data_IF_132458464171
#
_entry.id   IF_132458464171
#
_cell.length_a   1.000
_cell.length_b   1.000
_cell.length_c   1.000
_cell.angle_alpha   90.00
_cell.angle_beta   90.00
_cell.angle_gamma   90.00
#
_symmetry.space_group_name_H-M   'P 1'
#
loop_
_entity.id
_entity.type
_entity.pdbx_description
1 polymer ?
#
# COMPACT_ATOMS: atom_id res chain seq x y z
N UNK A 1 5.86 -20.82 13.36
CA UNK A 1 4.91 -21.58 12.78
C UNK A 1 5.50 -22.16 11.86
N UNK A 2 4.19 -23.67 11.16
CA UNK A 2 4.51 -24.39 10.43
C UNK A 2 4.36 -23.90 9.39
N UNK A 3 5.21 -23.45 7.89
CA UNK A 3 4.91 -23.01 6.31
C UNK A 3 3.99 -23.75 6.07
N UNK A 4 2.60 -23.92 5.49
CA UNK A 4 1.83 -24.35 4.86
C UNK A 4 1.77 -24.71 3.56
N UNK A 5 2.18 -23.46 2.82
CA UNK A 5 2.42 -23.23 1.72
C UNK A 5 3.30 -22.31 1.20
N UNK A 6 4.04 -21.85 0.15
CA UNK A 6 4.71 -20.97 -0.60
C UNK A 6 3.57 -20.71 -1.80
N UNK A 7 4.10 -19.15 -2.36
CA UNK A 7 3.17 -18.94 -3.12
C UNK A 7 4.38 -18.17 -4.26
N UNK A 8 4.50 -17.99 -5.25
CA UNK A 8 4.91 -17.80 -6.56
C UNK A 8 4.61 -16.21 -6.88
N UNK A 9 4.81 -15.07 -7.14
CA UNK A 9 4.31 -14.18 -7.62
C UNK A 9 3.65 -13.14 -6.79
N UNK A 10 3.60 -13.48 -5.25
CA UNK A 10 2.54 -13.08 -4.37
C UNK A 10 2.82 -12.30 -3.73
N UNK A 11 4.14 -11.72 -3.22
CA UNK A 11 4.71 -10.30 -2.35
C UNK A 11 4.31 -9.05 -3.42
N UNK A 12 4.01 -8.47 -2.57
CA UNK A 12 3.30 -7.27 -3.08
C UNK A 12 4.35 -6.11 -3.37
N UNK A 13 5.25 -5.99 -2.62
CA UNK A 13 6.25 -5.74 -2.95
C UNK A 13 7.12 -5.97 -4.50
N UNK A 14 8.19 -6.92 -4.35
CA UNK A 14 8.53 -7.52 -5.55
C UNK A 14 8.55 -8.24 -6.58
N UNK A 15 6.62 -9.09 -6.26
CA UNK A 15 6.19 -10.23 -6.95
C UNK A 15 7.45 -11.28 -6.65
N UNK A 16 7.77 -11.57 -5.95
CA UNK A 16 8.68 -12.59 -5.77
C UNK A 16 8.06 -13.83 -4.90
N UNK A 17 8.55 -14.74 -4.39
CA UNK A 17 7.91 -15.83 -3.34
C UNK A 17 7.40 -15.34 -2.41
N UNK A 18 6.44 -15.89 -1.93
CA UNK A 18 6.57 -15.61 -0.33
C UNK A 18 5.78 -17.09 -0.02
N UNK A 19 5.87 -16.76 1.67
CA UNK A 19 5.31 -18.31 2.41
C UNK A 19 3.79 -17.70 2.53
N UNK A 20 2.79 -18.69 3.70
CA UNK A 20 1.81 -18.46 3.50
C UNK A 20 1.31 -17.63 4.98
N UNK A 21 2.52 -17.53 5.98
CA UNK A 21 2.59 -16.81 7.05
C UNK A 21 2.75 -15.66 7.03
N UNK A 22 3.74 -15.15 6.26
CA UNK A 22 4.19 -13.87 5.64
C UNK A 22 3.18 -12.88 5.00
N UNK A 23 2.46 -13.48 3.82
CA UNK A 23 1.60 -13.17 2.94
C UNK A 23 0.44 -12.68 3.87
N UNK A 24 -0.09 -13.44 5.30
CA UNK A 24 -1.41 -13.13 5.55
C UNK A 24 -1.09 -12.08 6.75
N UNK A 25 0.20 -11.52 7.10
CA UNK A 25 0.33 -10.34 7.48
C UNK A 25 0.34 -9.41 6.79
N UNK A 26 1.41 -8.93 5.81
CA UNK A 26 1.25 -7.83 5.16
C UNK A 26 1.75 -8.10 3.50
N UNK A 27 1.95 -9.16 3.59
CA UNK A 27 2.00 -9.66 2.16
C UNK A 27 3.35 -8.82 1.11
N UNK A 28 4.39 -9.09 2.26
CA UNK A 28 5.82 -8.24 1.99
C UNK A 28 6.83 -9.40 1.97
N UNK A 29 7.28 -10.05 1.52
CA UNK A 29 8.49 -10.81 1.64
C UNK A 29 9.47 -10.75 2.94
N UNK A 30 10.68 -12.00 2.93
CA UNK A 30 11.32 -11.17 4.08
C UNK A 30 12.79 -10.42 3.29
N UNK A 31 12.96 -10.78 2.06
CA UNK A 31 13.88 -10.08 0.78
C UNK A 31 13.20 -8.79 0.96
N UNK A 32 12.39 -8.89 0.89
CA UNK A 32 11.78 -7.13 0.39
C UNK A 32 12.13 -6.76 1.98
N UNK A 33 11.61 -6.97 3.29
CA UNK A 33 11.35 -6.26 4.64
C UNK A 33 11.52 -7.83 5.61
N UNK A 34 12.47 -7.44 6.51
CA UNK A 34 13.03 -8.54 7.00
C UNK A 34 11.93 -8.48 8.23
N UNK A 35 11.87 -7.24 9.24
CA UNK A 35 10.92 -6.80 10.17
C UNK A 35 9.44 -6.52 9.59
N UNK A 36 8.39 -7.49 9.71
CA UNK A 36 7.30 -7.09 9.67
C UNK A 36 6.56 -6.04 9.67
N UNK A 37 5.96 -5.38 9.16
CA UNK A 37 5.05 -4.34 9.54
C UNK A 37 3.74 -4.53 9.03
N UNK A 38 2.96 -4.05 9.44
CA UNK A 38 0.93 -4.42 9.47
C UNK A 38 0.42 -3.49 8.22
N UNK A 39 0.94 -2.21 8.54
CA UNK A 39 0.14 -0.86 7.77
C UNK A 39 1.36 -0.71 6.67
N UNK A 40 0.52 -0.92 5.15
CA UNK A 40 0.85 -1.15 4.22
C UNK A 40 1.74 0.02 3.51
N UNK A 41 1.32 1.48 3.90
CA UNK A 41 1.55 2.81 3.84
C UNK A 41 3.02 2.92 4.28
N UNK A 42 3.37 2.51 5.78
CA UNK A 42 4.28 2.67 6.17
C UNK A 42 5.20 1.84 6.02
N UNK A 43 5.07 0.11 5.48
CA UNK A 43 6.00 -0.87 4.81
C UNK A 43 6.24 0.01 3.09
N UNK A 44 5.23 0.65 2.52
CA UNK A 44 5.84 1.37 1.08
C UNK A 44 6.67 2.71 1.60
N UNK A 45 6.59 3.18 2.62
CA UNK A 45 7.38 4.23 2.80
C UNK A 45 8.95 3.61 3.18
N UNK A 46 8.74 2.71 4.05
CA UNK A 46 10.17 1.90 4.76
C UNK A 46 10.85 1.50 3.72
N UNK A 47 10.37 0.98 2.45
CA UNK A 47 10.64 0.43 1.51
C UNK A 47 11.30 1.39 0.53
N UNK A 48 10.64 2.71 0.66
CA UNK A 48 11.46 3.97 -0.45
C UNK A 48 12.32 4.51 -0.45
N UNK A 49 12.20 4.76 1.64
CA UNK A 49 13.77 5.00 2.22
C UNK A 49 15.00 4.34 1.84
N UNK A 50 14.80 2.90 1.83
CA UNK A 50 15.98 2.05 1.34
C UNK A 50 16.15 1.67 0.12
N UNK A 51 15.82 2.23 -0.46
CA UNK A 51 16.06 2.52 -2.15
C UNK A 51 15.19 0.94 -3.32
N UNK A 52 14.47 0.34 -1.84
CA UNK A 52 13.80 -0.94 -2.59
C UNK A 52 12.28 -0.75 -2.75
N UNK A 53 11.74 0.04 -3.21
CA UNK A 53 10.20 0.28 -3.28
C UNK A 53 10.22 -0.24 -4.52
N UNK A 54 9.09 -1.05 -5.06
CA UNK A 54 8.88 -1.35 -6.39
C UNK A 54 7.20 -1.24 -6.66
N UNK A 55 6.54 -2.56 -6.78
CA UNK A 55 4.92 -2.68 -7.03
C UNK A 55 4.21 -1.34 -5.76
N UNK A 56 4.86 -1.89 -4.45
CA UNK A 56 4.26 -0.77 -3.58
C UNK A 56 3.83 0.58 -3.73
N UNK A 57 5.00 1.07 -4.85
CA UNK A 57 4.88 2.43 -5.62
C UNK A 57 3.40 3.09 -5.70
N UNK A 58 2.52 2.40 -6.39
CA UNK A 58 1.28 2.87 -6.88
C UNK A 58 0.54 3.10 -5.75
N UNK A 59 0.82 2.22 -4.55
CA UNK A 59 -0.60 2.21 -3.56
C UNK A 59 0.04 3.55 -2.97
N UNK A 60 1.61 3.69 -2.28
CA UNK A 60 1.94 4.60 -1.50
C UNK A 60 2.11 6.33 -2.71
N UNK A 61 1.70 6.51 -3.49
CA UNK A 61 1.41 7.23 -4.55
C UNK A 61 0.24 8.05 -4.78
N UNK A 62 -1.21 6.78 -4.97
CA UNK A 62 -2.21 6.36 -4.68
C UNK A 62 -3.10 7.46 -3.50
N UNK A 63 -2.17 7.15 -1.94
CA UNK A 63 -2.15 7.12 -0.77
C UNK A 63 -1.84 8.76 -0.69
N UNK A 64 -0.35 8.98 -1.48
CA UNK A 64 -0.08 10.26 -0.95
C UNK A 64 -1.19 11.56 -1.76
N UNK A 65 -1.25 11.45 -3.19
CA UNK A 65 -2.33 11.76 -3.68
C UNK A 65 -3.59 12.05 -3.10
N UNK A 66 -3.98 10.69 -2.72
CA UNK A 66 -5.41 11.20 -1.89
C UNK A 66 -5.06 12.11 -0.39
N UNK A 67 -4.31 11.94 0.14
CA UNK A 67 -4.24 13.02 0.97
C UNK A 67 -4.31 14.28 0.96
N UNK A 68 -3.23 14.46 -0.57
CA UNK A 68 -3.33 16.23 -1.18
C UNK A 68 -4.43 16.07 -1.63
N UNK A 69 -5.11 15.56 -1.75
CA UNK A 69 -7.05 15.98 -2.46
C UNK A 69 -7.57 16.37 -1.44
N UNK A 70 -7.78 15.29 -0.04
CA UNK A 70 -8.59 15.64 1.15
C UNK A 70 -8.26 16.48 1.98
N UNK A 71 -6.99 17.05 1.86
CA UNK A 71 -6.36 18.19 2.42
C UNK A 71 -6.67 19.46 1.72
N UNK A 72 -6.75 19.21 0.20
CA UNK A 72 -7.29 20.48 -0.30
C UNK A 72 -8.78 20.69 -0.04
N UNK A 73 -9.57 19.53 -0.25
CA UNK A 73 -11.28 19.30 -0.01
C UNK A 73 -11.79 19.91 1.32
N UNK A 74 -10.72 19.69 2.35
CA UNK A 74 -11.00 20.51 3.76
C UNK A 74 -10.92 21.80 3.64
N UNK A 75 -9.68 22.43 2.91
CA UNK A 75 -9.29 23.67 2.98
C UNK A 75 -10.65 24.29 2.09
N UNK A 76 -10.97 24.03 0.97
CA UNK A 76 -11.85 24.64 0.21
C UNK A 76 -13.72 24.46 0.79
N UNK A 77 -13.92 23.81 1.79
CA UNK A 77 -15.26 23.37 1.88
C UNK A 77 -15.54 22.91 3.27
N UNK A 78 -14.36 23.22 4.28
CA UNK A 78 -14.28 23.08 5.89
C UNK A 78 -14.71 21.43 6.48
N UNK A 79 -14.55 20.77 6.03
CA UNK A 79 -14.81 19.51 6.18
C UNK A 79 -14.17 18.55 5.82
N UNK A 80 -13.91 17.02 5.92
CA UNK A 80 -13.53 15.90 4.87
C UNK A 80 -14.65 15.36 4.38
N UNK A 81 -13.92 15.10 3.15
CA UNK A 81 -14.90 14.00 2.16
C UNK A 81 -15.20 12.77 3.14
N UNK A 82 -16.81 12.69 2.85
CA UNK A 82 -17.28 11.05 3.53
C UNK A 82 -16.98 10.38 2.70
N UNK A 83 -17.35 9.09 3.28
CA UNK A 83 -16.80 7.33 2.53
C UNK A 83 -17.22 7.66 1.37
N UNK A 84 -18.61 7.85 0.54
CA UNK A 84 -18.45 7.92 -1.10
C UNK A 84 -17.80 8.94 -2.10
N UNK A 85 -17.53 9.72 -1.53
CA UNK A 85 -16.34 11.13 -1.75
C UNK A 85 -15.05 10.39 -1.74
N UNK A 86 -14.54 9.78 -0.80
CA UNK A 86 -13.10 9.04 -0.67
C UNK A 86 -12.77 8.05 -1.37
N UNK A 87 -14.30 6.92 -1.80
CA UNK A 87 -13.98 5.91 -3.06
C UNK A 87 -13.88 6.69 -4.34
N UNK A 88 -14.97 8.06 -4.47
CA UNK A 88 -14.75 8.47 -5.85
C UNK A 88 -13.65 9.21 -6.24
N UNK A 89 -13.07 9.94 -4.97
CA UNK A 89 -11.72 10.80 -5.28
C UNK A 89 -10.43 9.35 -5.30
N UNK A 90 -10.50 7.94 -4.72
CA UNK A 90 -9.53 7.15 -4.91
C UNK A 90 -9.58 6.55 -6.66
N UNK A 91 -11.15 6.39 -6.98
CA UNK A 91 -10.54 5.67 -8.57
C UNK A 91 -10.57 6.88 -9.64
N UNK A 92 -10.92 8.06 -9.72
CA UNK A 92 -10.19 9.37 -10.23
C UNK A 92 -8.87 9.44 -10.24
N UNK A 93 -8.24 9.20 -8.63
CA UNK A 93 -7.20 9.51 -8.98
C UNK A 93 -5.82 7.91 -9.31
N UNK A 94 -6.79 7.22 -9.35
CA UNK A 94 -6.17 5.52 -10.12
C UNK A 94 -6.24 5.70 -11.36
N UNK A 95 -6.95 6.13 -11.86
CA UNK A 95 -7.74 6.07 -13.48
C UNK A 95 -8.71 5.19 -13.66
N UNK A 96 -9.21 4.46 -12.28
CA UNK A 96 -10.64 3.72 -12.81
C UNK A 96 -11.49 4.22 -13.16
N UNK A 97 -11.68 4.80 -14.02
CA UNK A 97 -13.13 5.75 -14.64
C UNK A 97 -13.79 4.79 -15.17
#
# INVERSE_FOLDING_TARGET
MEVKAIYDFACANCGGEITDARLLEVGVCPKCLEIPEKNIIKVAEILKSAGKLQKLKEVLDLHLAYEDFKSFFKRALGFEPWALQEIWAKRILSGDN
#
